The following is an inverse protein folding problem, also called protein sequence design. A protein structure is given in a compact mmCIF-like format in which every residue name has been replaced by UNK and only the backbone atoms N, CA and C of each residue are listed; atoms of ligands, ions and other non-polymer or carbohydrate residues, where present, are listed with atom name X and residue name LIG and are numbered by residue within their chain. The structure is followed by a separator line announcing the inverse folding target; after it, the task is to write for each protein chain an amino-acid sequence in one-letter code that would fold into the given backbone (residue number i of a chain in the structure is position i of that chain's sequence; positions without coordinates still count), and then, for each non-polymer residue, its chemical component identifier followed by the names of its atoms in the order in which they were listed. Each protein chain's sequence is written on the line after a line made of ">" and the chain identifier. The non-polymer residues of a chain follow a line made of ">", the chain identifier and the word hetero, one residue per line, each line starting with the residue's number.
data_IF_656557693590
#
_entry.id   IF_656557693590
#
_cell.length_a   1.000
_cell.length_b   1.000
_cell.length_c   1.000
_cell.angle_alpha   90.00
_cell.angle_beta   90.00
_cell.angle_gamma   90.00
#
_symmetry.space_group_name_H-M   'P 1'
#
loop_
_entity.id
_entity.type
_entity.pdbx_description
1 polymer ?
#
# COMPACT_ATOMS: atom_id res chain seq x y z
N UNK A 1 -1.28 15.42 17.06
CA UNK A 1 -1.64 14.45 17.28
C UNK A 1 -1.00 13.45 15.60
N UNK A 2 -0.44 12.83 15.79
CA UNK A 2 0.74 12.46 14.57
C UNK A 2 1.79 11.10 14.73
N UNK A 3 0.81 9.76 15.76
CA UNK A 3 1.29 8.36 15.76
C UNK A 3 0.53 7.61 14.95
N UNK A 4 1.71 8.10 13.39
CA UNK A 4 0.78 7.18 12.55
C UNK A 4 1.89 6.01 12.07
N UNK A 5 3.26 5.72 13.01
CA UNK A 5 4.24 4.84 12.73
C UNK A 5 3.95 3.60 13.47
N UNK A 6 3.28 3.47 14.78
CA UNK A 6 3.42 2.34 16.29
C UNK A 6 2.00 1.56 15.62
N UNK A 7 1.15 2.08 14.57
CA UNK A 7 -0.18 1.25 14.22
C UNK A 7 -0.84 0.69 13.33
N UNK A 8 0.27 0.32 12.27
CA UNK A 8 0.02 -0.41 10.91
C UNK A 8 -0.62 -1.83 11.31
N UNK A 9 -1.83 -1.82 11.02
CA UNK A 9 -2.46 -3.36 10.99
C UNK A 9 -1.67 -4.35 10.11
N UNK A 10 -1.91 -5.22 10.59
CA UNK A 10 -1.05 -6.41 9.82
C UNK A 10 -1.40 -6.63 8.39
N UNK A 11 -2.77 -6.38 8.27
CA UNK A 11 -2.97 -5.83 6.64
C UNK A 11 -2.31 -5.26 5.96
N UNK A 12 -2.27 -3.73 6.32
CA UNK A 12 -1.10 -2.34 5.68
C UNK A 12 0.13 -3.04 5.64
N UNK A 13 0.50 -3.75 6.70
CA UNK A 13 2.05 -4.46 6.60
C UNK A 13 2.31 -5.50 5.48
N UNK A 14 1.06 -6.35 5.24
CA UNK A 14 1.21 -7.14 3.94
C UNK A 14 0.93 -6.52 3.03
N UNK A 15 0.35 -6.09 2.68
CA UNK A 15 0.23 -4.71 1.69
C UNK A 15 1.44 -3.90 1.02
N UNK A 16 2.38 -3.75 2.05
CA UNK A 16 3.65 -3.61 1.87
C UNK A 16 4.60 -4.26 1.59
N UNK A 17 4.74 -5.51 2.10
CA UNK A 17 5.58 -7.01 1.70
C UNK A 17 5.10 -6.92 0.21
N UNK A 18 4.21 -6.77 0.02
CA UNK A 18 3.45 -7.55 -1.82
C UNK A 18 4.21 -6.30 -2.56
N UNK A 19 4.11 -5.15 -1.76
CA UNK A 19 4.84 -3.77 -2.97
C UNK A 19 5.78 -4.17 -3.02
N UNK A 20 6.60 -4.65 -1.88
CA UNK A 20 8.38 -4.71 -1.79
C UNK A 20 8.52 -6.04 -2.86
N UNK A 21 7.31 -7.01 -2.82
CA UNK A 21 7.93 -8.37 -3.91
C UNK A 21 7.67 -7.39 -5.20
N UNK A 22 6.60 -6.76 -5.17
CA UNK A 22 5.84 -6.43 -7.08
C UNK A 22 5.79 -4.77 -6.59
N UNK A 23 6.68 -4.21 -6.98
CA UNK A 23 6.57 -2.65 -7.05
C UNK A 23 5.55 -2.14 -8.03
N UNK A 24 5.15 -3.05 -9.35
CA UNK A 24 3.88 -2.84 -10.02
C UNK A 24 2.36 -3.73 -9.84
N UNK A 25 2.88 -4.11 -8.35
CA UNK A 25 1.04 -4.77 -8.22
C UNK A 25 0.07 -4.10 -7.95
N UNK A 26 -1.52 -4.06 -8.86
CA UNK A 26 -2.43 -3.71 -8.81
C UNK A 26 -3.48 -3.96 -7.60
N UNK A 27 -3.85 -2.89 -7.55
CA UNK A 27 -4.87 -3.30 -6.20
C UNK A 27 -5.68 -4.16 -6.09
N UNK A 28 -6.38 -4.76 -7.35
CA UNK A 28 -6.91 -6.13 -7.62
C UNK A 28 -6.45 -6.88 -7.22
N UNK A 29 -4.93 -7.49 -7.29
CA UNK A 29 -3.94 -8.42 -7.20
C UNK A 29 -3.91 -8.91 -5.24
N UNK A 30 -3.44 -7.49 -5.00
CA UNK A 30 -3.61 -7.09 -3.49
C UNK A 30 -4.91 -7.55 -2.62
N UNK A 31 -6.32 -7.05 -3.37
CA UNK A 31 -7.28 -7.45 -3.07
C UNK A 31 -7.66 -8.80 -2.83
N UNK A 32 -6.53 -9.77 -3.71
CA UNK A 32 -7.21 -11.66 -3.79
C UNK A 32 -6.10 -11.73 -2.98
N UNK A 33 -4.83 -11.26 -3.24
CA UNK A 33 -3.64 -12.01 -2.13
C UNK A 33 -4.30 -11.98 -0.59
N UNK A 34 -5.06 -11.07 0.09
CA UNK A 34 -5.40 -10.49 0.82
C UNK A 34 -6.83 -11.18 1.60
N UNK A 35 -7.64 -11.61 0.36
CA UNK A 35 -8.66 -11.96 0.45
C UNK A 35 -9.97 -11.08 0.94
N UNK A 36 -9.39 -9.27 0.42
CA UNK A 36 -10.55 -8.44 0.94
C UNK A 36 -10.96 -7.50 0.01
N UNK A 37 -11.64 -7.04 0.41
CA UNK A 37 -12.84 -5.93 -0.70
C UNK A 37 -11.69 -4.82 -1.49
N UNK A 38 -11.88 -4.97 -2.62
CA UNK A 38 -11.46 -3.81 -3.20
C UNK A 38 -11.67 -2.38 -2.78
N UNK A 39 -12.28 -1.77 -2.73
CA UNK A 39 -12.89 -0.73 -1.58
C UNK A 39 -11.92 -0.51 -0.18
N UNK A 40 -11.04 -1.69 0.28
CA UNK A 40 -10.82 -1.67 1.33
C UNK A 40 -9.44 -1.68 1.30
N UNK A 41 -8.99 -2.13 0.38
CA UNK A 41 -7.25 -1.91 -0.53
C UNK A 41 -7.38 -0.88 -0.57
N UNK A 42 -8.08 -0.23 -1.42
CA UNK A 42 -8.25 1.04 -1.84
C UNK A 42 -8.15 2.32 -0.98
N UNK A 43 -8.69 2.39 0.59
CA UNK A 43 -8.51 2.72 1.56
C UNK A 43 -7.60 2.79 2.21
N UNK A 44 -6.69 1.36 2.25
CA UNK A 44 -5.47 1.05 2.89
C UNK A 44 -4.55 1.94 2.00
N UNK A 45 -4.36 1.79 0.73
CA UNK A 45 -3.46 2.69 -0.16
C UNK A 45 -3.43 4.10 -0.21
N UNK A 46 -4.78 4.56 0.02
CA UNK A 46 -5.06 6.19 0.37
C UNK A 46 -4.50 6.43 1.76
N UNK A 47 -4.47 5.44 2.89
CA UNK A 47 -4.12 5.76 3.96
C UNK A 47 -2.37 5.82 4.31
N UNK A 48 -2.07 4.79 3.05
CA UNK A 48 -0.51 4.62 3.34
C UNK A 48 0.18 5.72 2.74
N UNK A 49 -0.46 6.55 1.60
CA UNK A 49 -0.32 7.56 0.54
C UNK A 49 -0.41 8.73 1.84
N UNK A 50 -1.25 8.87 1.72
CA UNK A 50 -1.60 10.03 3.26
C UNK A 50 -0.44 10.03 4.40
N UNK A 51 -0.27 8.69 4.88
CA UNK A 51 1.08 8.91 5.62
C UNK A 51 2.20 8.80 4.92
N UNK A 52 2.28 9.25 4.01
CA UNK A 52 3.57 9.20 3.02
C UNK A 52 4.56 7.94 3.45
N UNK A 53 4.27 6.48 3.14
CA UNK A 53 4.42 5.70 3.09
C UNK A 53 5.09 5.13 2.03
N UNK A 54 3.72 4.97 1.46
CA UNK A 54 3.94 4.75 -0.38
C UNK A 54 3.87 6.26 -1.00
N UNK A 55 4.65 5.78 -2.30
CA UNK A 55 4.12 6.94 -3.68
C UNK A 55 4.16 6.13 -5.10
N UNK A 56 2.90 6.74 -5.78
CA UNK A 56 2.91 6.31 -6.79
C UNK A 56 4.23 7.09 -8.00
N UNK A 57 4.82 6.40 -8.70
CA UNK A 57 5.93 7.12 -9.05
C UNK A 57 5.81 6.46 -10.53
N UNK A 58 5.80 7.84 -11.78
CA UNK A 58 5.30 7.07 -13.18
C UNK A 58 4.04 7.61 -13.94
N UNK A 59 4.12 7.74 -15.52
CA UNK A 59 2.30 8.19 -15.27
C UNK A 59 2.29 7.20 -16.09
N UNK A 60 2.47 6.23 -17.25
CA UNK A 60 1.88 5.51 -17.77
C UNK A 60 2.44 3.96 -17.30
N UNK A 61 4.08 3.38 -16.99
CA UNK A 61 4.67 2.18 -16.26
C UNK A 61 4.68 2.59 -15.02
N UNK A 62 4.35 3.41 -14.44
CA UNK A 62 4.17 4.12 -12.84
C UNK A 62 4.26 2.85 -11.63
N UNK A 63 5.43 2.96 -11.05
CA UNK A 63 5.13 1.64 -9.82
C UNK A 63 5.08 2.29 -8.41
N UNK A 64 4.52 1.48 -7.77
CA UNK A 64 4.64 1.86 -6.50
C UNK A 64 5.84 1.96 -5.51
N UNK A 65 6.32 3.54 -4.99
CA UNK A 65 7.20 3.27 -4.12
C UNK A 65 7.38 3.85 -2.63
N UNK A 66 7.85 2.53 -1.96
CA UNK A 66 7.38 2.75 -0.57
C UNK A 66 8.94 3.89 0.04
N UNK A 67 8.34 5.04 0.94
CA UNK A 67 9.19 5.69 1.66
C UNK A 67 9.60 5.33 2.53
N UNK A 68 8.90 4.98 3.71
CA UNK A 68 9.45 4.91 4.53
C UNK A 68 9.83 3.46 5.30
N UNK A 69 11.31 3.57 5.58
CA UNK A 69 12.20 2.00 6.17
C UNK A 69 12.08 2.27 7.86
#
# INVERSE_FOLDING_TARGET
>A
MGGAIESLTERQVEILELIKENNKIAYREVAQRLEINNSAVQAHFDTLKEKDIIERIGDTRGYWKILKR
#
